data_IF_040292310210
#
_entry.id   IF_040292310210
#
_cell.length_a   1.000
_cell.length_b   1.000
_cell.length_c   1.000
_cell.angle_alpha   90.00
_cell.angle_beta   90.00
_cell.angle_gamma   90.00
#
_symmetry.space_group_name_H-M   'P 1'
#
loop_
_entity.id
_entity.type
_entity.pdbx_description
1 polymer ?
#
# COMPACT_ATOMS: atom_id res chain seq x y z
N UNK A 1 -8.66 9.16 3.85
CA UNK A 1 -9.00 9.01 4.95
C UNK A 1 -7.92 8.48 6.07
N UNK A 2 -7.79 9.36 7.35
CA UNK A 2 -6.81 8.76 8.12
C UNK A 2 -7.12 7.89 9.38
N UNK A 3 -6.66 7.08 10.00
CA UNK A 3 -7.07 6.52 11.37
C UNK A 3 -6.49 7.10 12.48
N UNK A 4 -7.33 7.36 13.62
CA UNK A 4 -6.65 7.54 14.94
C UNK A 4 -5.94 6.32 15.52
N UNK A 5 -6.19 5.35 15.17
CA UNK A 5 -5.50 3.89 15.97
C UNK A 5 -4.62 4.14 15.48
N UNK A 6 -4.01 4.09 14.51
CA UNK A 6 -2.65 3.96 13.87
C UNK A 6 -2.21 4.74 14.31
N UNK A 7 -2.61 6.19 14.70
CA UNK A 7 -2.04 7.34 14.99
C UNK A 7 -1.52 7.13 16.60
N UNK A 8 -2.96 6.63 17.94
CA UNK A 8 -2.40 6.54 19.06
C UNK A 8 -1.49 5.52 18.92
N UNK A 9 -1.05 4.32 18.08
CA UNK A 9 0.07 3.26 18.09
C UNK A 9 1.53 4.13 17.68
N UNK A 10 0.96 5.28 17.21
CA UNK A 10 2.85 6.11 16.72
C UNK A 10 3.00 5.65 15.12
N UNK A 11 2.20 5.08 14.62
CA UNK A 11 2.44 4.10 13.28
C UNK A 11 1.81 5.92 12.05
N UNK A 12 3.08 6.11 11.28
CA UNK A 12 2.94 6.76 10.40
C UNK A 12 3.52 6.50 9.05
N UNK A 13 2.79 7.05 8.20
CA UNK A 13 1.74 7.81 8.08
C UNK A 13 0.12 7.08 8.14
N UNK A 14 -0.60 7.89 8.86
CA UNK A 14 -1.74 6.95 9.59
C UNK A 14 -2.43 7.35 8.49
N UNK A 15 -2.72 6.56 7.31
CA UNK A 15 -3.46 6.71 6.24
C UNK A 15 -4.31 5.32 6.03
N UNK A 16 -5.39 5.59 5.64
CA UNK A 16 -6.23 3.98 5.65
C UNK A 16 -6.42 4.21 4.08
N UNK A 17 -5.88 2.75 3.74
CA UNK A 17 -5.76 2.46 2.35
C UNK A 17 -7.08 1.91 1.87
N UNK A 18 -7.75 1.60 2.49
CA UNK A 18 -8.84 0.57 1.83
C UNK A 18 -9.35 1.73 1.18
N UNK A 19 -9.87 2.63 2.01
CA UNK A 19 -10.69 4.28 2.33
C UNK A 19 -10.21 5.03 1.09
N UNK A 20 -9.04 4.85 0.05
CA UNK A 20 -7.97 5.95 0.03
C UNK A 20 -7.98 5.22 -1.76
N UNK A 21 -8.31 6.60 -2.57
CA UNK A 21 -8.27 5.92 -4.13
C UNK A 21 -8.58 7.17 -4.89
N UNK A 22 -8.33 7.38 -6.02
CA UNK A 22 -7.98 8.12 -7.27
C UNK A 22 -9.33 7.57 -8.69
N UNK A 23 -10.47 8.32 -8.30
CA UNK A 23 -10.69 8.34 -9.62
C UNK A 23 -10.25 8.08 -11.13
N UNK A 24 -10.76 7.27 -11.93
CA UNK A 24 -10.01 7.22 -13.21
C UNK A 24 -8.86 7.10 -13.19
N UNK A 25 -8.01 6.52 -12.10
CA UNK A 25 -5.98 5.90 -12.21
C UNK A 25 -5.79 5.38 -13.04
N UNK A 26 -6.35 4.51 -13.86
CA UNK A 26 -6.22 4.42 -15.55
C UNK A 26 -5.55 5.19 -15.95
N UNK A 27 -5.94 6.43 -15.96
CA UNK A 27 -5.06 7.98 -16.82
C UNK A 27 -3.90 9.00 -16.18
N UNK A 28 -3.80 7.94 -14.91
CA UNK A 28 -2.80 8.53 -14.26
C UNK A 28 -1.48 7.48 -14.39
N UNK A 29 -1.75 6.43 -13.90
CA UNK A 29 -0.45 5.69 -13.57
C UNK A 29 -0.49 4.63 -15.43
N UNK A 30 1.13 4.33 -15.36
CA UNK A 30 1.18 3.10 -16.65
C UNK A 30 0.05 2.09 -16.09
N UNK A 31 -0.23 1.10 -17.39
CA UNK A 31 -0.96 -0.03 -16.96
C UNK A 31 -0.22 -1.08 -16.46
N UNK A 32 1.03 -1.36 -16.51
CA UNK A 32 1.62 -2.31 -15.76
C UNK A 32 1.67 -1.56 -14.22
N UNK A 33 2.03 -0.44 -13.72
CA UNK A 33 2.31 -0.20 -11.79
C UNK A 33 0.72 -0.17 -11.93
N UNK A 34 -0.70 0.39 -12.45
CA UNK A 34 -1.90 0.15 -12.34
C UNK A 34 -2.47 -1.77 -11.62
N UNK A 35 -1.70 -2.66 -12.24
CA UNK A 35 -2.28 -3.91 -12.00
C UNK A 35 -1.32 -4.43 -10.91
N UNK A 36 -0.03 -4.09 -10.11
CA UNK A 36 0.61 -4.05 -9.34
C UNK A 36 -0.10 -3.33 -8.56
N UNK A 37 -0.35 -2.07 -8.39
CA UNK A 37 -1.64 -1.32 -7.34
C UNK A 37 -2.51 -2.05 -6.90
N UNK A 38 -3.32 -2.55 -7.77
CA UNK A 38 -4.51 -3.67 -7.71
C UNK A 38 -4.36 -4.87 -7.22
N UNK A 39 -3.26 -5.40 -6.99
CA UNK A 39 -2.53 -6.31 -6.45
C UNK A 39 -2.45 -6.32 -5.25
N UNK A 40 -1.85 -5.05 -4.72
CA UNK A 40 -1.21 -4.33 -3.68
C UNK A 40 -2.78 -4.48 -2.94
N UNK A 41 -3.93 -3.69 -3.29
CA UNK A 41 -4.86 -3.18 -2.77
C UNK A 41 -5.86 -4.48 -2.50
N UNK A 42 -6.00 -5.06 -3.16
CA UNK A 42 -6.48 -6.86 -3.14
C UNK A 42 -5.94 -7.34 -1.44
N UNK A 43 -4.34 -7.51 -1.68
CA UNK A 43 -4.19 -8.27 -0.58
C UNK A 43 -4.26 -7.47 1.09
N UNK A 44 -4.13 -5.88 1.19
CA UNK A 44 -4.19 -5.09 2.07
C UNK A 44 -5.83 -5.25 2.63
N UNK A 45 -6.93 -5.20 1.44
CA UNK A 45 -8.33 -5.52 2.21
C UNK A 45 -8.56 -6.60 2.91
N UNK A 46 -7.78 -7.73 2.53
CA UNK A 46 -8.68 -9.08 3.65
C UNK A 46 -7.40 -8.78 4.90
N UNK A 47 -6.67 -7.50 5.18
CA UNK A 47 -5.80 -7.51 6.57
C UNK A 47 -6.84 -6.03 7.42
N UNK A 48 -6.21 -6.50 8.88
CA UNK A 48 -6.52 -5.12 9.70
C UNK A 48 -6.07 -3.98 9.27
N UNK A 49 -6.64 -2.84 9.16
CA UNK A 49 -5.50 -1.35 8.61
C UNK A 49 -4.85 -1.61 9.22
N UNK A 50 -4.09 -1.57 10.99
CA UNK A 50 -2.65 -1.61 11.34
C UNK A 50 -1.87 -2.55 10.65
N UNK A 51 -2.46 -3.58 10.74
CA UNK A 51 -1.80 -4.80 10.46
C UNK A 51 -0.75 -4.89 8.98
N UNK A 52 -2.26 -4.33 8.03
CA UNK A 52 -1.28 -3.45 6.63
C UNK A 52 -1.07 -2.70 6.29
N UNK A 53 -0.62 -1.69 7.19
CA UNK A 53 -0.30 -0.34 7.46
C UNK A 53 1.74 -0.46 7.38
N UNK A 54 1.51 -1.91 9.07
CA UNK A 54 2.31 -2.16 9.04
C UNK A 54 3.63 -2.93 8.21
N UNK A 55 2.38 -3.92 7.36
CA UNK A 55 3.42 -4.63 6.37
C UNK A 55 3.80 -4.00 5.15
N UNK A 56 2.84 -2.86 4.75
CA UNK A 56 3.12 -1.99 3.70
C UNK A 56 4.61 -0.88 4.14
N UNK A 57 4.74 -0.83 5.81
CA UNK A 57 5.89 0.20 5.94
C UNK A 57 6.96 -0.50 6.38
N UNK A 58 7.29 -2.02 6.69
CA UNK A 58 8.18 -2.99 6.41
C UNK A 58 8.91 -2.95 5.22
N UNK A 59 8.37 -3.17 4.16
CA UNK A 59 8.15 -3.20 2.80
C UNK A 59 8.98 -2.58 2.38
N UNK A 60 8.46 -1.29 1.97
CA UNK A 60 8.85 0.07 2.02
C UNK A 60 10.35 0.21 2.36
N UNK A 61 10.44 0.28 3.68
CA UNK A 61 12.06 0.34 4.65
C UNK A 61 13.03 -0.68 3.81
N UNK A 62 12.43 -1.90 3.76
CA UNK A 62 13.45 -2.52 2.98
C UNK A 62 13.85 -1.91 1.12
N UNK A 63 12.98 -1.09 0.80
CA UNK A 63 13.49 -0.59 -0.34
C UNK A 63 13.56 0.76 0.03
N UNK A 64 14.46 1.52 -1.44
CA UNK A 64 15.07 3.17 -1.64
C UNK A 64 13.74 3.35 -2.36
N UNK A 65 12.94 2.65 -3.36
CA UNK A 65 12.36 3.27 -4.28
C UNK A 65 10.84 2.46 -4.53
N UNK A 66 9.94 2.70 -4.75
CA UNK A 66 8.40 2.26 -5.34
C UNK A 66 8.59 0.85 -6.33
N UNK A 67 9.63 1.42 -7.15
CA UNK A 67 10.09 0.54 -8.51
C UNK A 67 10.41 -0.85 -7.45
N UNK A 68 11.56 -0.53 -6.57
CA UNK A 68 12.21 -1.88 -6.78
C UNK A 68 11.39 -2.92 -5.45
N UNK A 69 10.39 -1.66 -4.86
CA UNK A 69 9.40 -2.15 -3.88
C UNK A 69 8.17 -3.29 -4.90
N UNK A 70 7.90 -2.92 -5.86
CA UNK A 70 6.98 -3.50 -6.75
C UNK A 70 7.42 -4.70 -7.40
N UNK A 71 8.69 -4.40 -7.65
CA UNK A 71 9.73 -5.71 -7.99
C UNK A 71 10.02 -6.90 -6.98
N UNK A 72 10.22 -6.49 -6.03
CA UNK A 72 10.02 -7.13 -4.48
C UNK A 72 8.83 -8.28 -4.40
N UNK A 73 7.50 -7.55 -4.17
CA UNK A 73 6.38 -7.68 -4.17
C UNK A 73 6.23 -9.34 -5.38
N UNK A 74 6.79 -8.84 -6.48
CA UNK A 74 6.58 -10.03 -7.51
C UNK A 74 7.28 -11.34 -7.54
N UNK A 75 8.22 -11.17 -6.30
CA UNK A 75 9.40 -12.58 -6.02
C UNK A 75 8.54 -13.43 -5.30
N UNK A 76 7.51 -12.95 -4.52
CA UNK A 76 7.12 -13.44 -3.23
C UNK A 76 6.02 -14.15 -3.53
N UNK A 77 5.86 -14.70 -4.86
CA UNK A 77 4.93 -15.88 -5.08
C UNK A 77 5.37 -17.16 -5.83
#
# INVERSE_FOLDING_TARGET
>A
HLDRRLYEKRVFPSIQLNRSGTRREELLLAPEILQKTRILRQLMYNMDEIESMELMLKNMKATKTNVEFFDMMRRGG
#
